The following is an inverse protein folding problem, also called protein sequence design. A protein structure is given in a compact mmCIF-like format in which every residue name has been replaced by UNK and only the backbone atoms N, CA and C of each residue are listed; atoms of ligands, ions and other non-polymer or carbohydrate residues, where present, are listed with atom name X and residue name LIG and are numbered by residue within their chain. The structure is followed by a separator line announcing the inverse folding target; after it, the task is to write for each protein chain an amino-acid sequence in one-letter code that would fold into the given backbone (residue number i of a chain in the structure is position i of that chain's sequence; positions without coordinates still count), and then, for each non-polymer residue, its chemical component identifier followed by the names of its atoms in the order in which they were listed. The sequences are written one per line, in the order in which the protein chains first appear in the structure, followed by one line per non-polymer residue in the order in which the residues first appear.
data_IF_305187466366
#
_entry.id   IF_305187466366
#
_cell.length_a   1.000
_cell.length_b   1.000
_cell.length_c   1.000
_cell.angle_alpha   90.00
_cell.angle_beta   90.00
_cell.angle_gamma   90.00
#
_symmetry.space_group_name_H-M   'P 1'
#
loop_
_entity.id
_entity.type
_entity.pdbx_description
1 polymer ?
#
# COMPACT_ATOMS: atom_id res chain seq x y z
N UNK A 1 25.66 12.52 -21.44
CA UNK A 1 25.59 11.28 -20.63
C UNK A 1 24.68 11.16 -20.35
N UNK A 2 23.86 9.61 -20.37
CA UNK A 2 22.86 8.91 -20.12
C UNK A 2 22.26 9.59 -18.76
N UNK A 3 21.05 9.80 -18.45
CA UNK A 3 20.80 10.09 -17.24
C UNK A 3 20.17 8.28 -17.05
N UNK A 4 21.06 7.95 -15.85
CA UNK A 4 20.96 6.44 -15.10
C UNK A 4 19.64 6.99 -14.25
N UNK A 5 18.69 6.38 -14.66
CA UNK A 5 16.95 6.45 -14.23
C UNK A 5 16.80 5.07 -13.63
N UNK A 6 16.80 5.09 -12.14
CA UNK A 6 16.39 4.44 -11.26
C UNK A 6 15.00 3.91 -11.22
N UNK A 7 14.43 2.98 -12.11
CA UNK A 7 12.86 2.66 -12.36
C UNK A 7 12.78 1.51 -11.29
N UNK A 8 11.38 1.83 -11.19
CA UNK A 8 10.80 0.77 -10.21
C UNK A 8 9.43 -0.07 -10.81
N UNK A 9 9.48 -1.21 -10.02
CA UNK A 9 8.60 -1.86 -10.77
C UNK A 9 7.47 -2.40 -9.35
N UNK A 10 6.19 -2.39 -9.29
CA UNK A 10 5.64 -3.19 -8.71
C UNK A 10 5.29 -4.44 -9.87
N UNK A 11 5.58 -5.82 -8.72
CA UNK A 11 5.47 -7.36 -8.89
C UNK A 11 3.67 -7.93 -9.84
N UNK A 12 2.79 -7.08 -9.16
CA UNK A 12 1.47 -7.49 -9.35
C UNK A 12 1.41 -7.85 -10.82
N UNK A 13 1.65 -6.92 -12.30
CA UNK A 13 1.53 -7.42 -13.19
C UNK A 13 2.15 -9.15 -13.81
N UNK A 14 3.22 -9.36 -12.79
CA UNK A 14 3.29 -10.99 -12.85
C UNK A 14 2.47 -11.90 -12.08
N UNK A 15 1.91 -11.45 -11.78
CA UNK A 15 0.80 -12.56 -11.59
C UNK A 15 -0.61 -13.06 -12.24
N UNK A 16 -1.13 -14.33 -11.59
CA UNK A 16 -2.00 -14.49 -12.90
C UNK A 16 -3.38 -13.44 -13.03
N UNK A 17 -3.23 -12.14 -12.64
CA UNK A 17 -4.16 -11.16 -13.24
C UNK A 17 -5.16 -10.74 -13.48
N UNK A 18 -5.81 -12.25 -12.53
CA UNK A 18 -7.64 -11.55 -12.48
C UNK A 18 -8.01 -10.48 -12.12
N UNK A 19 -9.61 -10.77 -12.53
CA UNK A 19 -10.31 -9.70 -12.78
C UNK A 19 -11.50 -10.22 -11.47
N UNK A 20 -12.54 -8.82 -12.21
CA UNK A 20 -14.05 -9.20 -11.59
C UNK A 20 -14.56 -10.64 -12.36
N UNK A 21 -14.55 -10.77 -13.37
CA UNK A 21 -14.71 -11.91 -14.62
C UNK A 21 -13.99 -12.69 -15.31
N UNK A 22 -13.04 -12.82 -15.06
CA UNK A 22 -12.06 -13.75 -15.43
C UNK A 22 -11.06 -13.68 -14.28
N UNK A 23 -10.66 -14.68 -13.46
CA UNK A 23 -9.66 -15.06 -12.32
C UNK A 23 -8.85 -15.49 -12.72
N UNK A 24 -8.38 -16.25 -13.66
CA UNK A 24 -6.96 -15.64 -14.18
C UNK A 24 -6.59 -15.51 -15.90
N UNK A 25 -5.68 -14.86 -16.01
CA UNK A 25 -5.38 -14.51 -17.68
C UNK A 25 -4.10 -15.29 -18.20
N UNK A 26 -3.02 -15.43 -16.84
CA UNK A 26 -1.60 -16.31 -17.12
C UNK A 26 -1.55 -17.01 -16.13
N UNK A 27 -0.85 -18.43 -16.73
CA UNK A 27 -1.06 -19.67 -15.89
C UNK A 27 -0.42 -19.43 -14.27
N UNK A 28 -0.61 -20.39 -13.28
CA UNK A 28 -1.14 -20.44 -12.11
C UNK A 28 -0.07 -19.23 -11.59
N UNK A 29 -0.25 -19.04 -10.18
CA UNK A 29 0.33 -17.84 -9.66
C UNK A 29 2.34 -17.93 -9.75
N UNK A 30 2.77 -17.40 -10.38
CA UNK A 30 4.34 -16.89 -10.15
C UNK A 30 4.80 -16.80 -8.95
N UNK A 31 5.55 -18.07 -8.33
CA UNK A 31 6.44 -17.14 -7.63
C UNK A 31 7.29 -16.24 -6.94
N UNK A 32 7.32 -15.43 -5.66
CA UNK A 32 7.65 -14.00 -5.68
C UNK A 32 9.16 -14.22 -6.09
N UNK A 33 9.94 -15.15 -5.45
CA UNK A 33 11.16 -15.18 -6.27
C UNK A 33 11.63 -15.56 -7.57
N UNK A 34 10.51 -15.93 -8.51
CA UNK A 34 10.59 -16.01 -9.83
C UNK A 34 10.23 -14.52 -10.54
N UNK A 35 9.51 -14.24 -10.00
CA UNK A 35 8.78 -12.55 -10.28
C UNK A 35 10.21 -11.71 -9.89
N UNK A 36 10.92 -11.94 -9.11
CA UNK A 36 12.31 -11.05 -8.34
C UNK A 36 13.55 -11.23 -9.95
N UNK A 37 13.51 -12.20 -9.77
CA UNK A 37 14.50 -13.00 -11.37
C UNK A 37 14.14 -12.59 -12.41
N UNK A 38 12.73 -12.65 -12.35
CA UNK A 38 12.09 -12.20 -13.62
C UNK A 38 12.28 -10.66 -13.90
N UNK A 39 11.93 -9.75 -13.26
CA UNK A 39 12.79 -8.31 -13.13
C UNK A 39 13.82 -7.94 -12.83
N UNK A 40 14.65 -9.16 -12.55
CA UNK A 40 15.84 -8.45 -12.19
C UNK A 40 16.64 -8.67 -13.57
N UNK A 41 16.42 -8.83 -14.71
CA UNK A 41 16.49 -9.24 -16.24
C UNK A 41 16.91 -7.83 -16.70
N UNK A 42 15.88 -6.76 -16.10
CA UNK A 42 15.86 -5.68 -17.05
C UNK A 42 16.89 -4.50 -16.47
N UNK A 43 17.61 -4.15 -17.30
CA UNK A 43 18.88 -3.78 -16.70
C UNK A 43 18.50 -2.24 -16.19
N UNK A 44 17.77 -1.19 -16.38
CA UNK A 44 17.41 -0.53 -15.94
C UNK A 44 16.07 -0.29 -14.78
N UNK A 45 16.00 -1.44 -14.62
CA UNK A 45 15.82 -1.57 -13.00
C UNK A 45 16.26 -1.82 -12.15
N UNK A 46 15.75 -1.24 -10.85
CA UNK A 46 16.74 -1.04 -9.44
C UNK A 46 15.63 -1.43 -8.73
N UNK A 47 14.66 -0.85 -8.43
CA UNK A 47 13.55 -0.81 -7.70
C UNK A 47 12.48 -1.87 -7.79
N UNK A 48 12.19 -2.13 -6.66
CA UNK A 48 10.40 -3.05 -6.87
C UNK A 48 9.83 -2.52 -5.41
N UNK A 49 8.22 -2.59 -5.99
CA UNK A 49 7.53 -2.58 -5.75
C UNK A 49 6.80 -3.55 -4.46
N UNK A 50 6.70 -3.34 -3.22
CA UNK A 50 6.24 -5.20 -2.36
C UNK A 50 4.99 -4.68 -1.36
N UNK A 51 3.69 -5.71 -1.78
CA UNK A 51 2.94 -5.61 -0.97
C UNK A 51 3.09 -6.16 0.46
N UNK A 52 2.49 -5.98 1.39
CA UNK A 52 2.86 -6.39 2.65
C UNK A 52 1.17 -6.47 3.50
N UNK A 53 1.42 -7.80 4.36
CA UNK A 53 2.07 -8.87 4.12
C UNK A 53 2.47 -10.07 3.16
N UNK A 54 1.37 -10.11 2.17
CA UNK A 54 1.16 -10.71 1.01
C UNK A 54 2.24 -11.34 0.66
N UNK A 55 3.32 -10.49 -0.36
CA UNK A 55 4.71 -10.26 -1.05
C UNK A 55 5.48 -11.13 -0.17
N UNK A 56 5.46 -10.92 1.58
CA UNK A 56 6.20 -11.37 2.61
C UNK A 56 6.23 -12.63 2.98
N UNK A 57 5.12 -13.24 2.67
CA UNK A 57 4.86 -14.45 3.31
C UNK A 57 5.41 -15.87 2.46
N UNK A 58 5.73 -15.41 1.52
CA UNK A 58 6.89 -16.30 0.37
C UNK A 58 8.17 -16.74 1.04
N UNK A 59 8.47 -16.15 2.45
CA UNK A 59 9.64 -16.49 2.81
C UNK A 59 9.73 -16.16 4.13
N UNK A 60 10.65 -17.05 4.56
CA UNK A 60 10.08 -17.07 6.23
C UNK A 60 10.33 -16.01 7.22
N UNK A 61 11.34 -15.28 6.75
CA UNK A 61 11.51 -13.72 7.22
C UNK A 61 11.87 -12.59 6.43
N UNK A 62 11.96 -11.40 6.86
CA UNK A 62 12.29 -10.15 6.02
C UNK A 62 13.39 -10.11 6.05
N UNK A 63 14.57 -11.25 6.75
CA UNK A 63 15.64 -10.88 6.30
C UNK A 63 16.33 -11.95 5.13
N UNK A 64 15.18 -13.17 5.37
CA UNK A 64 15.51 -13.79 3.91
C UNK A 64 14.99 -13.40 2.70
N UNK A 65 13.83 -12.39 2.77
CA UNK A 65 13.64 -11.63 1.41
C UNK A 65 14.60 -10.95 1.33
N UNK A 66 15.47 -10.10 1.77
CA UNK A 66 16.38 -9.38 1.88
C UNK A 66 17.64 -9.36 0.88
N UNK A 67 17.73 -10.97 1.30
CA UNK A 67 19.27 -11.65 1.00
C UNK A 67 18.68 -12.18 -0.74
N UNK A 68 17.38 -12.49 -0.79
CA UNK A 68 17.00 -12.91 -2.52
C UNK A 68 17.32 -11.47 -2.87
N UNK A 69 16.36 -10.02 -2.50
CA UNK A 69 16.98 -8.91 -3.44
C UNK A 69 18.42 -8.66 -3.52
N UNK A 70 19.16 -8.65 -2.99
CA UNK A 70 20.59 -8.15 -2.99
C UNK A 70 21.24 -9.06 -3.98
N UNK A 71 21.21 -10.88 -3.88
CA UNK A 71 21.57 -11.51 -4.88
C UNK A 71 21.10 -11.06 -6.33
N UNK A 72 20.17 -10.65 -6.61
CA UNK A 72 19.51 -10.33 -7.83
C UNK A 72 19.82 -8.83 -8.02
N UNK A 73 20.52 -8.07 -7.34
CA UNK A 73 20.43 -6.58 -6.99
C UNK A 73 19.81 -5.59 -7.59
N UNK A 74 18.57 -5.83 -6.41
CA UNK A 74 17.49 -4.83 -6.07
C UNK A 74 17.34 -4.65 -4.82
N UNK A 75 16.94 -3.59 -5.08
CA UNK A 75 15.94 -2.85 -4.11
C UNK A 75 14.69 -2.52 -3.39
N UNK A 76 13.73 -1.89 -2.53
CA UNK A 76 12.94 -2.40 -2.11
C UNK A 76 12.20 -0.50 -2.46
N UNK A 77 12.04 0.24 -3.12
CA UNK A 77 11.51 1.40 -3.26
C UNK A 77 10.22 1.58 -2.53
N UNK A 78 9.50 1.56 -1.80
CA UNK A 78 8.39 1.19 -1.25
C UNK A 78 7.98 0.03 -0.97
N UNK A 79 6.92 0.26 -0.10
CA UNK A 79 6.19 -0.95 0.67
C UNK A 79 4.35 -0.68 0.95
N UNK A 80 3.83 -1.55 -0.12
CA UNK A 80 2.48 -1.07 0.52
C UNK A 80 1.72 -1.94 1.59
N UNK A 81 0.75 -1.15 2.38
CA UNK A 81 0.05 -1.68 3.68
C UNK A 81 -1.44 -2.32 2.73
N UNK A 82 -1.53 -3.83 2.82
CA UNK A 82 -2.53 -4.13 2.57
C UNK A 82 -3.81 -4.70 2.96
N UNK A 83 -4.61 -3.42 3.05
CA UNK A 83 -5.65 -3.27 3.88
C UNK A 83 -6.96 -3.57 3.55
N UNK A 84 -6.79 -4.25 1.84
CA UNK A 84 -8.28 -4.72 1.32
C UNK A 84 -8.45 -5.88 0.96
N UNK A 85 -7.75 -6.54 0.78
CA UNK A 85 -7.97 -7.93 -0.24
C UNK A 85 -8.67 -9.14 1.28
N UNK A 86 -7.93 -8.96 2.32
CA UNK A 86 -8.55 -9.84 3.12
C UNK A 86 -9.95 -9.91 3.54
N UNK A 87 -10.57 -10.45 3.88
CA UNK A 87 -12.59 -10.25 4.11
C UNK A 87 -12.60 -9.62 5.09
N UNK A 88 -11.68 -9.73 6.46
CA UNK A 88 -11.99 -8.83 7.60
C UNK A 88 -11.76 -6.93 7.14
N UNK A 89 -10.99 -6.74 5.74
CA UNK A 89 -11.19 -5.24 5.56
C UNK A 89 -12.67 -5.14 5.31
N UNK A 90 -13.26 -6.20 4.96
CA UNK A 90 -14.63 -5.35 3.72
C UNK A 90 -15.89 -4.34 4.26
N UNK A 91 -14.91 -4.12 5.18
CA UNK A 91 -16.37 -2.89 6.15
C UNK A 91 -15.47 -1.68 6.27
N UNK A 92 -14.25 -1.62 5.57
CA UNK A 92 -13.38 -0.45 6.23
C UNK A 92 -11.72 -1.08 6.85
N UNK A 93 -11.57 -0.46 7.15
CA UNK A 93 -9.72 -0.84 7.75
C UNK A 93 -9.71 0.55 9.09
N UNK A 94 -9.29 1.06 8.91
CA UNK A 94 -9.00 2.41 9.71
C UNK A 94 -10.86 3.14 10.40
N UNK A 95 -11.22 2.91 9.11
CA UNK A 95 -12.81 3.94 9.40
C UNK A 95 -14.31 2.80 9.91
N UNK A 96 -13.57 1.40 9.89
CA UNK A 96 -14.75 0.39 9.98
C UNK A 96 -15.31 0.63 12.08
N UNK A 97 -16.23 0.41 11.77
CA UNK A 97 -17.06 0.43 12.95
C UNK A 97 -16.59 -0.67 14.61
N UNK A 98 -16.14 -1.63 13.95
CA UNK A 98 -15.12 -2.13 15.37
C UNK A 98 -13.58 -1.97 15.58
N UNK A 99 -13.71 -1.89 16.48
CA UNK A 99 -12.90 -1.12 17.08
C UNK A 99 -11.07 -1.95 17.07
N UNK A 100 -11.37 -3.48 16.98
CA UNK A 100 -10.67 -4.47 17.09
C UNK A 100 -10.35 -4.55 15.44
N UNK A 101 -11.26 -4.60 14.44
CA UNK A 101 -10.53 -4.21 13.13
C UNK A 101 -9.79 -2.77 12.89
N UNK A 102 -10.18 -1.97 13.64
CA UNK A 102 -9.04 -0.53 13.26
C UNK A 102 -7.89 -0.62 13.98
N UNK A 103 -7.92 -1.44 15.80
CA UNK A 103 -6.78 -2.02 15.76
C UNK A 103 -5.85 -2.93 14.83
N UNK A 104 -6.33 -3.53 14.64
CA UNK A 104 -5.59 -4.37 13.77
C UNK A 104 -4.99 -3.96 12.51
N UNK A 105 -5.68 -3.05 11.84
CA UNK A 105 -5.07 -2.37 10.44
C UNK A 105 -3.87 -1.33 11.20
N UNK A 106 -3.96 -0.61 12.33
CA UNK A 106 -3.21 -0.05 12.49
C UNK A 106 -1.55 -0.83 12.98
N UNK A 107 -1.96 -1.99 13.67
CA UNK A 107 -0.76 -2.85 13.58
C UNK A 107 -0.14 -3.44 12.96
N UNK A 108 -0.93 -3.79 11.71
CA UNK A 108 -0.63 -3.87 10.32
C UNK A 108 0.36 -3.19 9.75
N UNK A 109 0.20 -1.95 9.53
CA UNK A 109 0.46 -1.12 9.17
C UNK A 109 2.17 -0.51 9.88
N UNK A 110 2.52 -0.52 11.39
CA UNK A 110 3.28 -0.69 12.04
C UNK A 110 4.17 -1.56 11.83
N UNK A 111 3.93 -2.82 11.40
CA UNK A 111 5.16 -4.38 11.37
C UNK A 111 5.40 -3.83 9.72
N UNK A 112 4.61 -3.26 9.03
CA UNK A 112 4.95 -3.31 7.51
C UNK A 112 5.86 -2.18 7.54
N UNK A 113 5.95 -1.04 8.42
CA UNK A 113 7.01 -0.19 8.73
C UNK A 113 8.00 -1.12 9.31
N UNK A 114 7.89 -1.93 9.73
CA UNK A 114 9.31 -2.44 10.78
C UNK A 114 9.75 -3.36 9.46
N UNK A 115 9.40 -4.10 8.85
CA UNK A 115 9.89 -4.68 7.49
C UNK A 115 10.64 -3.97 6.63
N UNK A 116 10.01 -2.66 6.74
CA UNK A 116 10.45 -1.55 5.12
C UNK A 116 12.05 -1.52 5.62
N UNK A 117 12.20 -1.27 7.51
CA UNK A 117 13.63 -0.59 7.02
C UNK A 117 14.31 -1.83 7.62
N UNK A 118 14.02 -2.97 7.91
CA UNK A 118 14.65 -4.43 7.73
C UNK A 118 15.58 -4.30 6.37
N UNK A 119 14.56 -4.09 5.26
CA UNK A 119 14.92 -3.78 3.63
C UNK A 119 15.77 -2.67 3.43
N UNK A 120 16.04 -1.73 4.10
CA UNK A 120 16.38 -0.19 4.24
C UNK A 120 15.56 0.38 3.24
N UNK A 121 13.84 0.17 3.19
CA UNK A 121 13.30 1.44 2.84
C UNK A 121 12.92 1.90 3.55
N UNK A 122 12.56 3.44 3.31
CA UNK A 122 11.88 4.56 4.62
C UNK A 122 10.53 5.01 3.99
N UNK A 123 9.80 4.14 2.36
CA UNK A 123 8.79 4.87 2.02
C UNK A 123 7.62 3.89 1.86
N UNK A 124 6.53 3.64 2.80
CA UNK A 124 5.23 2.72 2.57
C UNK A 124 4.07 3.34 1.87
N UNK A 125 3.00 2.84 1.00
CA UNK A 125 2.04 3.16 0.68
C UNK A 125 1.00 2.45 1.52
N UNK A 126 -0.39 3.70 1.67
CA UNK A 126 -1.43 2.90 1.71
C UNK A 126 -2.97 3.69 1.05
N UNK A 127 -3.23 2.99 0.38
CA UNK A 127 -4.92 3.13 -0.53
C UNK A 127 -5.49 2.53 0.06
N UNK A 128 -6.46 3.36 0.65
CA UNK A 128 -7.14 2.63 1.59
C UNK A 128 -8.83 2.52 1.15
N UNK A 129 -8.84 1.58 0.33
CA UNK A 129 -9.44 1.18 -0.56
C UNK A 129 -10.98 0.91 -0.07
N UNK A 130 -10.79 -0.17 1.29
CA UNK A 130 -12.15 -0.26 1.72
C UNK A 130 -12.60 1.31 3.24
N UNK A 131 -11.76 2.09 2.78
CA UNK A 131 -12.23 3.06 3.66
C UNK A 131 -13.62 4.19 3.29
N UNK A 132 -14.26 3.86 3.09
CA UNK A 132 -15.66 4.46 2.21
C UNK A 132 -16.87 3.83 2.93
N UNK A 133 -17.73 4.01 1.90
CA UNK A 133 -18.87 4.45 2.23
C UNK A 133 -19.95 3.12 0.13
N UNK A 134 -21.34 2.91 0.43
CA UNK A 134 -21.61 2.27 -1.06
C UNK A 134 -22.92 2.96 -1.11
N UNK A 135 -23.56 3.17 0.19
CA UNK A 135 -24.62 4.11 -0.07
C UNK A 135 -24.80 5.32 1.06
N UNK A 136 -25.75 5.89 0.25
CA UNK A 136 -25.54 7.46 1.30
C UNK A 136 -26.24 6.72 2.73
N UNK A 137 -26.02 7.40 3.67
CA UNK A 137 -25.83 7.49 5.05
C UNK A 137 -25.84 6.11 5.79
N UNK A 138 -25.01 5.06 5.17
CA UNK A 138 -24.49 3.83 5.44
C UNK A 138 -23.29 4.09 6.52
N UNK A 139 -22.92 5.54 6.51
CA UNK A 139 -22.03 5.45 7.86
C UNK A 139 -21.78 6.69 8.61
N UNK A 140 -21.24 6.88 9.28
CA UNK A 140 -21.11 8.41 9.93
C UNK A 140 -19.99 9.41 9.74
N UNK A 141 -19.97 9.82 8.46
CA UNK A 141 -19.07 10.55 7.80
C UNK A 141 -17.91 11.31 8.31
N UNK A 142 -18.42 11.82 9.67
CA UNK A 142 -17.64 12.68 10.65
C UNK A 142 -17.02 11.73 11.56
N UNK A 143 -17.06 10.80 12.43
CA UNK A 143 -16.81 9.62 12.98
C UNK A 143 -16.08 8.95 12.06
N UNK A 144 -15.65 8.58 10.85
CA UNK A 144 -14.86 7.83 9.78
C UNK A 144 -13.62 8.91 9.43
N UNK A 145 -14.08 9.78 9.41
CA UNK A 145 -13.24 10.96 9.08
C UNK A 145 -11.78 10.98 10.43
N UNK A 146 -12.63 11.56 11.27
CA UNK A 146 -11.69 11.74 12.32
C UNK A 146 -10.89 10.13 12.94
N UNK A 147 -11.82 8.92 12.58
CA UNK A 147 -10.86 8.04 13.15
C UNK A 147 -9.73 7.74 11.90
N UNK A 148 -10.05 8.01 10.27
CA UNK A 148 -8.86 8.39 9.57
C UNK A 148 -7.79 8.87 10.31
N UNK A 149 -7.66 9.91 10.49
CA UNK A 149 -7.32 11.12 11.36
C UNK A 149 -6.04 10.62 12.32
N UNK A 150 -6.73 10.21 13.06
CA UNK A 150 -6.26 9.47 13.99
C UNK A 150 -5.37 8.59 14.04
N UNK A 151 -6.24 7.24 13.39
CA UNK A 151 -5.05 5.89 12.45
C UNK A 151 -3.86 6.24 12.27
N UNK A 152 -4.28 7.46 11.15
CA UNK A 152 -2.68 7.61 10.18
C UNK A 152 -1.74 8.66 11.11
N UNK A 153 -2.40 9.48 11.94
CA UNK A 153 -1.38 10.10 12.81
C UNK A 153 -0.52 9.40 14.12
N UNK A 154 -1.51 8.48 14.49
CA UNK A 154 -0.26 7.51 15.28
C UNK A 154 0.58 6.45 14.49
N UNK A 155 0.12 6.29 12.98
CA UNK A 155 1.11 5.49 12.30
C UNK A 155 2.45 6.51 11.98
N UNK A 156 2.26 7.66 11.52
CA UNK A 156 3.41 8.44 11.38
C UNK A 156 3.95 8.95 12.25
N UNK A 157 3.78 8.64 14.08
CA UNK A 157 4.29 8.78 15.21
C UNK A 157 4.83 7.45 15.58
N UNK A 158 4.38 6.82 15.25
CA UNK A 158 5.47 5.25 15.24
C UNK A 158 6.76 4.96 15.30
N UNK A 159 6.87 5.66 13.75
CA UNK A 159 8.12 5.67 13.77
C UNK A 159 8.47 7.26 12.46
N UNK A 160 9.21 8.55 12.92
CA UNK A 160 9.44 9.56 11.88
C UNK A 160 10.80 9.58 11.49
N UNK A 161 11.37 8.49 10.87
CA UNK A 161 12.28 8.60 9.77
C UNK A 161 11.33 7.58 8.71
N UNK A 162 10.39 6.77 8.48
CA UNK A 162 9.70 6.25 7.14
C UNK A 162 8.67 7.61 7.18
N UNK A 163 8.34 7.72 5.87
CA UNK A 163 7.51 8.41 5.35
C UNK A 163 6.42 7.41 4.89
N UNK A 164 5.37 8.41 5.33
CA UNK A 164 3.67 7.42 4.85
C UNK A 164 2.77 8.17 3.71
N UNK A 165 2.97 7.27 2.83
CA UNK A 165 2.38 7.90 1.37
C UNK A 165 1.22 7.39 0.73
N UNK A 166 0.05 8.44 1.41
CA UNK A 166 -1.39 8.68 0.94
C UNK A 166 -1.99 8.63 -0.41
N UNK A 167 -2.12 7.31 -0.75
CA UNK A 167 -2.70 7.28 -2.26
C UNK A 167 -3.86 7.32 -2.35
N UNK A 168 -4.38 8.29 -3.25
CA UNK A 168 -5.85 8.65 -3.14
C UNK A 168 -6.66 7.75 -4.34
N UNK A 169 -8.02 8.00 -4.37
CA UNK A 169 -8.08 6.98 -5.43
C UNK A 169 -9.96 7.10 -5.35
N UNK A 170 -10.59 7.39 -6.42
CA UNK A 170 -12.22 8.24 -6.22
C UNK A 170 -13.28 7.30 -5.63
N UNK A 171 -12.71 5.69 -6.51
CA UNK A 171 -13.65 4.39 -6.10
C UNK A 171 -12.92 2.96 -6.85
N UNK A 172 -13.75 1.83 -6.06
CA UNK A 172 -13.15 0.80 -6.47
C UNK A 172 -11.97 0.55 -5.56
N UNK A 173 -12.63 -0.38 -4.50
CA UNK A 173 -13.44 -1.78 -4.60
C UNK A 173 -14.63 -0.80 -4.07
N UNK A 174 -14.84 0.05 -2.93
CA UNK A 174 -15.89 1.33 -2.93
C UNK A 174 -16.48 1.87 -3.84
N UNK A 175 -17.65 2.35 -4.22
CA UNK A 175 -18.89 3.24 -4.76
C UNK A 175 -18.13 4.60 -4.29
N UNK A 176 -17.59 5.09 -2.91
CA UNK A 176 -17.07 6.66 -2.30
C UNK A 176 -16.12 5.72 -1.66
N UNK A 177 -14.94 6.01 -1.62
CA UNK A 177 -13.82 6.46 -0.53
C UNK A 177 -13.67 7.75 0.15
N UNK A 178 -13.24 7.53 1.36
CA UNK A 178 -12.92 9.00 1.92
C UNK A 178 -11.95 9.71 1.23
N UNK A 179 -10.90 9.53 0.77
CA UNK A 179 -9.65 9.60 0.14
C UNK A 179 -9.71 9.80 -0.88
N UNK A 180 -11.02 9.93 -1.67
CA UNK A 180 -11.11 9.99 -3.07
C UNK A 180 -10.10 11.23 -3.68
N UNK A 181 -9.80 11.82 -3.89
CA UNK A 181 -9.07 12.91 -4.38
C UNK A 181 -7.98 13.80 -3.71
N UNK A 182 -6.96 14.08 -4.71
CA UNK A 182 -5.81 14.87 -3.56
C UNK A 182 -6.22 16.00 -3.55
N UNK A 183 -7.15 16.59 -3.03
CA UNK A 183 -7.95 17.84 -2.53
C UNK A 183 -7.80 17.19 -0.60
N UNK A 184 -8.93 16.06 -0.73
CA UNK A 184 -9.28 15.22 0.35
C UNK A 184 -8.20 15.09 1.13
N UNK A 185 -6.80 13.94 0.21
CA UNK A 185 -5.65 14.05 1.02
C UNK A 185 -5.16 14.76 1.69
N UNK A 186 -4.72 15.67 0.88
CA UNK A 186 -3.97 17.08 1.47
C UNK A 186 -5.14 17.61 2.64
N UNK A 187 -6.25 17.89 2.45
CA UNK A 187 -7.12 17.89 3.67
C UNK A 187 -6.59 17.02 5.18
N UNK A 188 -6.80 15.88 4.57
CA UNK A 188 -6.80 14.53 5.55
C UNK A 188 -5.30 14.63 6.36
N UNK A 189 -3.80 15.18 5.40
CA UNK A 189 -2.52 15.73 5.79
C UNK A 189 -2.17 16.70 7.07
N UNK A 190 -3.06 17.83 6.00
CA UNK A 190 -3.21 18.94 7.02
C UNK A 190 -3.77 18.72 8.62
N UNK A 191 -4.90 17.96 8.69
CA UNK A 191 -5.28 17.52 10.03
C UNK A 191 -4.59 16.44 10.81
N UNK A 192 -3.69 15.37 10.28
CA UNK A 192 -3.23 14.70 10.95
C UNK A 192 -1.37 15.40 11.60
N UNK A 193 -1.18 16.35 10.87
CA UNK A 193 -0.16 17.42 11.26
C UNK A 193 1.04 16.65 11.51
N UNK A 194 1.96 15.96 10.75
CA UNK A 194 3.20 15.04 10.92
C UNK A 194 3.65 14.83 9.86
N UNK A 195 4.90 15.79 9.61
CA UNK A 195 5.88 16.28 8.55
C UNK A 195 6.16 14.93 7.81
N UNK A 196 6.53 13.63 8.17
CA UNK A 196 6.57 12.24 7.64
C UNK A 196 5.29 11.86 6.63
N UNK A 197 4.27 12.87 6.54
CA UNK A 197 3.13 11.89 5.68
C UNK A 197 3.02 12.84 4.67
N UNK A 198 2.59 12.47 3.17
CA UNK A 198 2.60 13.12 1.86
C UNK A 198 1.73 12.37 1.30
N UNK A 199 1.60 12.40 -0.13
CA UNK A 199 0.76 11.94 -0.91
C UNK A 199 1.29 10.93 -1.85
N UNK A 200 0.82 9.88 -2.26
CA UNK A 200 1.26 9.22 -3.52
C UNK A 200 0.17 9.65 -4.45
N UNK A 201 1.21 9.61 -5.76
CA UNK A 201 0.32 10.46 -7.14
C UNK A 201 0.43 9.29 -7.67
N UNK A 202 -1.02 8.17 -8.05
CA UNK A 202 -1.03 7.88 -9.24
C UNK A 202 -1.72 8.41 -10.36
N UNK A 203 -1.23 8.17 -11.79
CA UNK A 203 -1.57 9.21 -12.99
C UNK A 203 -3.41 8.36 -13.21
N UNK A 204 -2.98 7.20 -13.25
CA UNK A 204 -4.48 6.32 -13.29
C UNK A 204 -5.96 7.50 -12.30
N UNK A 205 -5.47 7.52 -11.31
CA UNK A 205 -6.49 7.79 -9.76
C UNK A 205 -6.63 9.11 -10.69
N UNK A 206 -5.09 9.83 -10.83
CA UNK A 206 -5.50 11.41 -10.98
C UNK A 206 -7.14 11.39 -12.46
N UNK A 207 -6.36 10.86 -13.63
CA UNK A 207 -7.39 10.73 -14.52
C UNK A 207 -9.06 10.96 -14.04
N UNK A 208 -9.06 9.46 -13.15
CA UNK A 208 -10.38 9.03 -12.57
C UNK A 208 -11.69 10.49 -12.15
N UNK A 209 -10.36 11.49 -11.31
CA UNK A 209 -11.12 11.96 -10.38
C UNK A 209 -11.14 13.09 -11.03
#
# INVERSE_FOLDING_TARGET
MAVKTNYSVGLGPLTACGDRFVSKYHPDDIDLRERIRMVAKVEDLKGIYLGYPSDFSFFSDTKELKGELEKNNLEVSMIEIELFSEPIWKHGSFTSNDEKIRQKAVNLAKKGIDASVVLGNNHISMCLLQDGYDYPFQSDYRKSWERLVEAIKEIARYRKDVKICLEYKIKEARTHIYMATIGKTLMLINKVKEDNVGVLIDIGHSYMA
#
